data_IF_888460031160
#
_entry.id   IF_888460031160
#
_cell.length_a   1.000
_cell.length_b   1.000
_cell.length_c   1.000
_cell.angle_alpha   90.00
_cell.angle_beta   90.00
_cell.angle_gamma   90.00
#
_symmetry.space_group_name_H-M   'P 1'
#
loop_
_entity.id
_entity.type
_entity.pdbx_description
1 polymer ?
#
# COMPACT_ATOMS: atom_id res chain seq x y z
N UNK A 1 1.99 -31.83 -0.96
CA UNK A 1 0.45 -31.56 -1.24
C UNK A 1 -0.29 -30.78 -0.52
N UNK A 2 -0.78 -29.54 -1.18
CA UNK A 2 -0.74 -28.00 -0.75
C UNK A 2 -2.65 -28.65 0.45
N UNK A 3 -2.25 -27.79 1.73
CA UNK A 3 -3.32 -27.44 2.23
C UNK A 3 -4.29 -26.84 2.48
N UNK A 4 -5.50 -26.81 2.60
CA UNK A 4 -6.58 -25.71 2.00
C UNK A 4 -6.11 -24.50 3.03
N UNK A 5 -5.45 -24.73 3.59
CA UNK A 5 -5.05 -23.00 4.24
C UNK A 5 -4.10 -22.59 3.16
N UNK A 6 -3.19 -23.11 2.52
CA UNK A 6 -2.37 -22.92 1.76
C UNK A 6 -3.24 -21.52 0.68
N UNK A 7 -4.37 -22.23 -0.05
CA UNK A 7 -5.02 -21.73 -0.49
C UNK A 7 -5.73 -20.41 -0.24
N UNK A 8 -6.43 -20.77 0.54
CA UNK A 8 -6.62 -19.30 1.43
C UNK A 8 -6.04 -18.23 1.78
N UNK A 9 -4.78 -18.84 2.18
CA UNK A 9 -3.36 -17.61 2.03
C UNK A 9 -3.32 -16.70 1.52
N UNK A 10 -2.74 -17.19 -0.19
CA UNK A 10 -2.68 -17.12 -1.21
C UNK A 10 -3.99 -16.34 -1.85
N UNK A 11 -5.13 -16.37 -1.75
CA UNK A 11 -6.30 -15.63 -2.33
C UNK A 11 -6.55 -14.23 -1.32
N UNK A 12 -6.21 -14.62 0.04
CA UNK A 12 -5.74 -13.24 0.70
C UNK A 12 -4.99 -12.54 0.14
N UNK A 13 -3.21 -12.72 0.41
CA UNK A 13 -2.34 -12.08 -0.49
C UNK A 13 -2.87 -11.55 -1.32
N UNK A 14 -3.36 -12.47 -2.58
CA UNK A 14 -3.92 -11.40 -4.23
C UNK A 14 -5.00 -10.43 -3.93
N UNK A 15 -6.02 -10.95 -3.20
CA UNK A 15 -7.28 -10.12 -3.04
C UNK A 15 -6.71 -8.69 -2.15
N UNK A 16 -6.28 -8.90 -0.97
CA UNK A 16 -5.65 -7.26 -0.34
C UNK A 16 -4.36 -6.86 -1.23
N UNK A 17 -3.55 -7.54 -1.77
CA UNK A 17 -2.65 -6.61 -2.77
C UNK A 17 -3.14 -6.19 -4.06
N UNK A 18 -4.32 -6.62 -4.43
CA UNK A 18 -4.75 -6.10 -6.10
C UNK A 18 -5.57 -4.86 -5.76
N UNK A 19 -6.31 -5.08 -3.98
CA UNK A 19 -7.01 -3.87 -3.98
C UNK A 19 -6.36 -2.60 -4.05
N UNK A 20 -5.18 -2.44 -3.56
CA UNK A 20 -4.70 -1.53 -3.95
C UNK A 20 -4.46 -0.80 -5.41
N UNK A 21 -4.56 -1.50 -6.48
CA UNK A 21 -4.38 -1.20 -8.25
C UNK A 21 -5.44 0.15 -8.38
N UNK A 22 -6.58 -0.49 -8.09
CA UNK A 22 -7.62 0.55 -8.46
C UNK A 22 -7.44 1.80 -7.94
N UNK A 23 -6.65 2.24 -6.18
CA UNK A 23 -6.47 3.46 -6.06
C UNK A 23 -5.42 3.52 -6.00
N UNK A 24 -4.50 3.08 -6.13
CA UNK A 24 -3.60 3.77 -7.20
C UNK A 24 -3.19 4.14 -8.22
N UNK A 25 -4.27 3.76 -9.38
CA UNK A 25 -4.46 4.00 -10.42
C UNK A 25 -5.45 5.88 -10.51
N UNK A 26 -6.27 5.33 -9.85
CA UNK A 26 -7.24 6.61 -9.77
C UNK A 26 -6.26 7.79 -9.45
N UNK A 27 -5.75 7.14 -8.20
CA UNK A 27 -4.53 8.34 -7.28
C UNK A 27 -3.70 9.52 -8.55
N UNK A 28 -2.86 8.51 -9.60
CA UNK A 28 -2.16 8.73 -10.54
C UNK A 28 -3.03 9.65 -11.47
N UNK A 29 -3.89 9.47 -11.68
CA UNK A 29 -4.58 9.60 -13.32
C UNK A 29 -5.37 10.68 -12.74
N UNK A 30 -5.87 10.93 -11.59
CA UNK A 30 -7.21 12.21 -11.08
C UNK A 30 -6.11 13.27 -10.65
N UNK A 31 -5.26 12.67 -9.66
CA UNK A 31 -4.48 13.34 -8.78
C UNK A 31 -5.10 14.25 -7.67
N UNK A 32 -6.89 13.65 -7.37
CA UNK A 32 -7.28 14.02 -6.58
C UNK A 32 -7.00 13.42 -5.34
N UNK A 33 -6.76 14.42 -4.48
CA UNK A 33 -6.59 12.89 -2.99
C UNK A 33 -7.10 13.78 -1.84
N UNK A 34 -7.50 14.77 -2.25
CA UNK A 34 -9.09 15.50 -0.94
C UNK A 34 -9.26 14.31 -0.18
N UNK A 35 -10.05 13.23 -0.30
CA UNK A 35 -10.69 12.38 0.06
C UNK A 35 -9.50 11.45 0.74
N UNK A 36 -8.40 11.36 0.47
CA UNK A 36 -7.48 10.50 0.68
C UNK A 36 -6.93 10.93 2.63
N UNK A 37 -6.96 10.21 3.50
CA UNK A 37 -6.54 10.77 4.77
C UNK A 37 -5.00 10.48 5.05
N UNK A 38 -4.43 11.17 5.04
CA UNK A 38 -2.19 11.41 4.84
C UNK A 38 -1.90 10.88 6.20
N UNK A 39 -2.49 10.30 7.35
CA UNK A 39 -2.40 9.97 8.38
C UNK A 39 -2.24 8.45 8.41
N UNK A 40 -3.55 7.86 8.08
CA UNK A 40 -3.52 6.58 7.31
C UNK A 40 -2.84 5.56 6.37
N UNK A 41 -2.33 6.83 5.13
CA UNK A 41 -1.67 6.42 4.51
C UNK A 41 0.16 6.22 4.81
N UNK A 42 0.42 6.82 5.57
CA UNK A 42 1.19 7.16 6.69
C UNK A 42 1.97 6.05 7.37
N UNK A 43 0.61 5.45 8.29
CA UNK A 43 1.18 4.30 9.18
C UNK A 43 0.91 2.85 8.68
N UNK A 44 0.26 3.11 7.65
CA UNK A 44 -0.35 1.87 6.63
C UNK A 44 1.52 1.54 6.06
N UNK A 45 1.24 2.57 5.25
CA UNK A 45 2.84 2.61 4.79
C UNK A 45 4.38 1.84 5.57
N UNK A 46 3.91 2.48 6.63
CA UNK A 46 5.16 1.95 7.51
C UNK A 46 5.10 0.35 8.45
N UNK A 47 3.35 0.20 8.65
CA UNK A 47 3.37 -1.17 9.24
C UNK A 47 3.69 -1.63 8.01
N UNK A 48 3.11 -1.82 6.29
CA UNK A 48 3.76 -2.78 5.58
C UNK A 48 4.75 -2.48 5.09
N UNK A 49 6.00 -1.83 5.61
CA UNK A 49 7.37 -1.73 5.39
C UNK A 49 7.99 -2.92 6.63
N UNK A 50 7.32 -2.76 8.04
CA UNK A 50 7.82 -3.39 8.94
C UNK A 50 7.27 -5.06 8.78
N UNK A 51 6.11 -5.21 8.14
CA UNK A 51 5.80 -6.37 8.21
C UNK A 51 6.31 -7.50 6.67
N UNK A 52 6.85 -6.42 5.41
CA UNK A 52 7.39 -6.74 4.15
C UNK A 52 8.99 -7.27 5.32
N UNK A 53 9.78 -6.28 6.45
CA UNK A 53 10.75 -7.00 6.66
C UNK A 53 10.66 -7.98 7.78
N UNK A 54 9.96 -8.02 8.48
CA UNK A 54 9.36 -9.53 9.18
C UNK A 54 9.08 -10.20 8.72
N UNK A 55 8.79 -10.73 7.45
CA UNK A 55 8.23 -11.45 6.34
C UNK A 55 10.06 -12.19 5.82
N UNK A 56 10.34 -11.23 5.09
CA UNK A 56 11.92 -11.50 5.11
C UNK A 56 12.57 -12.29 6.50
N UNK A 57 12.45 -11.62 7.36
CA UNK A 57 13.51 -12.48 8.35
C UNK A 57 12.67 -13.84 9.06
N UNK A 58 11.53 -13.95 8.60
CA UNK A 58 10.78 -15.51 8.67
C UNK A 58 11.27 -16.25 7.63
N UNK A 59 11.84 -16.01 6.34
CA UNK A 59 12.38 -16.23 4.68
C UNK A 59 10.68 -16.83 4.49
N UNK A 60 9.29 -16.16 4.71
CA UNK A 60 8.12 -16.52 4.24
C UNK A 60 7.62 -15.58 2.71
N UNK A 61 7.99 -16.12 1.41
CA UNK A 61 7.85 -15.72 0.29
C UNK A 61 5.95 -14.84 0.32
N UNK A 62 4.92 -15.38 1.13
CA UNK A 62 3.55 -14.90 0.78
C UNK A 62 3.34 -13.80 1.53
N UNK A 63 4.46 -13.87 2.75
CA UNK A 63 4.27 -12.33 3.87
C UNK A 63 5.09 -11.30 2.98
N UNK A 64 6.48 -11.43 2.45
CA UNK A 64 7.28 -10.50 2.37
C UNK A 64 6.86 -10.22 0.87
N UNK A 65 6.76 -10.99 -0.30
CA UNK A 65 6.03 -10.56 -1.10
C UNK A 65 4.97 -9.68 -1.39
N UNK A 66 3.65 -10.16 -0.79
CA UNK A 66 2.77 -9.52 -0.74
C UNK A 66 2.63 -8.25 -0.19
N UNK A 67 3.21 -7.90 0.95
CA UNK A 67 3.60 -6.10 1.28
C UNK A 67 4.56 -5.50 0.64
N UNK A 68 5.81 -6.37 0.22
CA UNK A 68 6.51 -5.50 -0.71
C UNK A 68 5.97 -5.09 -2.42
N UNK A 69 4.57 -5.46 -2.58
CA UNK A 69 4.05 -4.96 -4.10
C UNK A 69 2.97 -4.47 -3.24
N UNK A 70 2.45 -4.15 -2.10
CA UNK A 70 1.42 -3.83 -1.27
C UNK A 70 2.50 -2.48 -0.94
N UNK A 71 3.76 -2.05 -0.55
CA UNK A 71 4.24 -1.36 -0.26
C UNK A 71 4.76 0.14 -1.34
N UNK A 72 4.40 -0.98 -2.87
CA UNK A 72 4.94 -0.12 -3.83
C UNK A 72 3.30 0.74 -4.11
N UNK A 73 2.57 0.53 -4.26
CA UNK A 73 1.42 0.97 -4.09
C UNK A 73 1.05 2.13 -3.24
N UNK A 74 0.89 1.44 -2.34
CA UNK A 74 0.58 2.71 -0.68
C UNK A 74 1.86 4.03 -0.92
N UNK A 75 3.27 3.62 -1.03
CA UNK A 75 3.91 4.51 -1.32
C UNK A 75 3.63 5.50 -2.55
N UNK A 76 3.13 5.41 -4.13
CA UNK A 76 3.17 6.12 -4.66
C UNK A 76 1.57 7.00 -4.41
N UNK A 77 0.52 6.45 -4.02
CA UNK A 77 -0.52 7.21 -3.08
C UNK A 77 0.09 8.10 -2.02
N UNK A 78 0.89 7.74 -1.16
CA UNK A 78 1.26 8.43 -0.07
C UNK A 78 2.22 9.40 -0.55
N UNK A 79 2.79 9.76 -1.28
CA UNK A 79 3.67 10.51 -2.24
C UNK A 79 2.61 11.61 -2.79
N UNK A 80 2.21 11.28 -3.54
CA UNK A 80 1.02 11.75 -4.13
C UNK A 80 0.38 13.00 -3.52
N UNK A 81 -0.45 12.35 -2.39
CA UNK A 81 -1.00 12.91 -1.54
C UNK A 81 -0.23 14.06 -0.57
N UNK A 82 1.17 13.72 -0.16
CA UNK A 82 2.33 14.54 0.24
C UNK A 82 1.97 15.77 -0.61
N UNK A 83 2.67 15.39 -2.21
CA UNK A 83 2.95 16.53 -2.79
C UNK A 83 1.68 17.52 -3.12
N UNK A 84 0.36 16.81 -3.06
CA UNK A 84 -1.26 17.50 -3.39
C UNK A 84 -0.88 18.84 -2.10
N UNK A 85 -1.03 17.86 -0.96
CA UNK A 85 -0.95 19.00 0.16
C UNK A 85 -0.07 20.05 0.63
N UNK A 86 1.05 19.80 -0.41
CA UNK A 86 2.22 20.85 -0.37
C UNK A 86 1.65 21.90 -1.54
N UNK A 87 1.09 21.84 -2.16
CA UNK A 87 0.88 22.84 -3.35
C UNK A 87 -0.31 23.57 -2.66
N UNK A 88 -1.56 22.66 -2.19
CA UNK A 88 -2.68 23.56 -1.50
C UNK A 88 -2.47 24.76 -1.03
N UNK A 89 -0.94 24.40 0.78
CA UNK A 89 -0.65 25.55 1.65
C UNK A 89 0.30 26.41 1.47
N UNK A 90 1.01 26.00 -0.07
CA UNK A 90 1.50 27.29 -0.70
C UNK A 90 0.78 28.03 -1.53
N UNK A 91 -0.96 28.03 -2.09
CA UNK A 91 -1.12 28.43 -2.77
C UNK A 91 -2.48 29.74 -1.70
N UNK A 92 -2.55 28.98 -0.50
CA UNK A 92 -2.91 29.54 0.79
C UNK A 92 -2.66 30.69 1.24
N UNK A 93 -0.96 30.84 1.04
CA UNK A 93 -0.30 32.21 1.20
C UNK A 93 0.05 33.05 0.86
#
# INVERSE_FOLDING_TARGET
MFEVGDYIGYVAAILTTVSFVPQAYKTIKTKDTSGISLWMYLLFTVGILLWFTYGVSLNNPAIYLSNGVTAVFSSIILITKIASGVKEKRSAR
#
